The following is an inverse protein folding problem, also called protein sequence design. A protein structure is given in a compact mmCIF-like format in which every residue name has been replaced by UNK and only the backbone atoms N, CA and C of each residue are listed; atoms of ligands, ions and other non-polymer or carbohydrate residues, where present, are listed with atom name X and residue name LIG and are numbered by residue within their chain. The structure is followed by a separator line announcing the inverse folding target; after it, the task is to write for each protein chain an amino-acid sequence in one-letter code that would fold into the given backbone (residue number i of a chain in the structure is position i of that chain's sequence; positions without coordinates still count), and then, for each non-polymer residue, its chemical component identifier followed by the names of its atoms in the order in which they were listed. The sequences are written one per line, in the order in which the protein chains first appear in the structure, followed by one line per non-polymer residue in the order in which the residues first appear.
data_IF_276482366941
#
_entry.id   IF_276482366941
#
_cell.length_a   1.000
_cell.length_b   1.000
_cell.length_c   1.000
_cell.angle_alpha   90.00
_cell.angle_beta   90.00
_cell.angle_gamma   90.00
#
_symmetry.space_group_name_H-M   'P 1'
#
loop_
_entity.id
_entity.type
_entity.pdbx_description
1 polymer ?
#
# COMPACT_ATOMS: atom_id res chain seq x y z
N UNK A 1 18.39 -2.36 -25.49
CA UNK A 1 16.52 -2.04 -25.19
C UNK A 1 16.74 -2.57 -23.22
N UNK A 2 16.95 -1.27 -22.58
CA UNK A 2 16.84 -0.97 -21.30
C UNK A 2 15.97 -2.02 -20.38
N UNK A 3 14.72 -2.08 -20.90
CA UNK A 3 13.59 -3.28 -20.09
C UNK A 3 13.69 -3.86 -20.13
N UNK A 4 15.05 -4.81 -20.61
CA UNK A 4 15.52 -6.43 -20.71
C UNK A 4 15.97 -6.84 -19.06
N UNK A 5 16.82 -5.56 -19.23
CA UNK A 5 17.72 -5.65 -18.00
C UNK A 5 16.84 -5.28 -17.11
N UNK A 6 16.01 -4.29 -16.45
CA UNK A 6 15.08 -4.52 -15.65
C UNK A 6 14.19 -5.42 -15.46
N UNK A 7 13.75 -6.38 -16.25
CA UNK A 7 12.92 -7.25 -16.41
C UNK A 7 13.74 -8.36 -15.52
N UNK A 8 15.09 -8.93 -16.29
CA UNK A 8 15.85 -9.60 -15.65
C UNK A 8 16.60 -9.39 -14.27
N UNK A 9 16.62 -8.38 -13.87
CA UNK A 9 16.71 -8.11 -11.99
C UNK A 9 15.54 -7.99 -11.55
N UNK A 10 14.41 -7.86 -12.21
CA UNK A 10 13.61 -8.21 -11.26
C UNK A 10 13.04 -9.19 -10.95
N UNK A 11 13.36 -10.02 -11.82
CA UNK A 11 12.78 -11.39 -12.03
C UNK A 11 14.22 -12.57 -11.02
N UNK A 12 14.96 -11.80 -10.93
CA UNK A 12 16.35 -12.67 -10.07
C UNK A 12 15.79 -11.91 -8.80
N UNK A 13 15.27 -10.98 -8.26
CA UNK A 13 14.93 -10.10 -7.01
C UNK A 13 13.69 -10.88 -6.83
N UNK A 14 12.43 -11.72 -7.88
CA UNK A 14 11.71 -12.55 -7.38
C UNK A 14 12.17 -13.84 -6.91
N UNK A 15 13.08 -14.56 -7.64
CA UNK A 15 13.51 -15.70 -7.59
C UNK A 15 14.39 -15.92 -6.38
N UNK A 16 14.94 -15.27 -5.73
CA UNK A 16 15.57 -15.04 -4.51
C UNK A 16 14.69 -14.56 -3.60
N UNK A 17 13.77 -13.70 -3.59
CA UNK A 17 12.78 -13.23 -2.64
C UNK A 17 11.53 -13.64 -2.29
N UNK A 18 11.03 -14.53 -3.50
CA UNK A 18 9.63 -15.02 -3.87
C UNK A 18 8.57 -14.97 -2.45
N UNK A 19 8.92 -15.53 -1.66
CA UNK A 19 8.14 -15.88 -0.17
C UNK A 19 8.05 -14.55 0.61
N UNK A 20 9.18 -13.52 0.57
CA UNK A 20 9.30 -12.30 1.34
C UNK A 20 8.32 -11.17 0.43
N UNK A 21 8.51 -11.51 -0.94
CA UNK A 21 8.04 -10.29 -2.31
C UNK A 21 6.73 -9.69 -1.66
N UNK A 22 6.62 -8.35 -1.43
CA UNK A 22 5.31 -7.83 -1.21
C UNK A 22 4.71 -7.82 -2.76
N UNK A 23 3.09 -7.79 -2.96
CA UNK A 23 2.67 -7.29 -3.88
C UNK A 23 3.12 -6.24 -5.14
N UNK A 24 3.18 -5.08 -4.05
CA UNK A 24 4.36 -4.59 -5.21
C UNK A 24 4.92 -4.68 -6.47
N UNK A 25 5.97 -5.62 -5.89
CA UNK A 25 6.94 -6.39 -6.95
C UNK A 25 6.76 -6.87 -8.31
N UNK A 26 5.18 -7.92 -8.11
CA UNK A 26 4.68 -8.20 -9.07
C UNK A 26 3.68 -7.32 -9.91
N UNK A 27 3.19 -6.13 -9.00
CA UNK A 27 2.82 -5.19 -9.95
C UNK A 27 3.99 -4.64 -10.46
N UNK A 28 5.49 -4.33 -10.17
CA UNK A 28 6.40 -3.42 -11.15
C UNK A 28 6.72 -4.31 -12.30
N UNK A 29 7.19 -5.79 -12.40
CA UNK A 29 7.20 -6.68 -12.90
C UNK A 29 6.54 -6.99 -14.17
N UNK A 30 4.95 -6.66 -13.75
CA UNK A 30 3.97 -6.87 -14.74
C UNK A 30 3.71 -5.42 -15.68
N UNK A 31 4.35 -4.28 -14.68
CA UNK A 31 4.52 -3.15 -15.71
C UNK A 31 5.26 -2.79 -16.86
N UNK A 32 6.54 -3.32 -16.46
CA UNK A 32 8.27 -3.11 -16.89
C UNK A 32 6.95 -4.35 -18.36
N UNK A 33 6.51 -5.55 -17.92
CA UNK A 33 6.60 -6.39 -19.22
C UNK A 33 5.34 -5.45 -20.24
N UNK A 34 4.52 -4.93 -19.57
CA UNK A 34 3.08 -3.92 -20.47
C UNK A 34 4.09 -3.21 -20.93
N UNK A 35 5.24 -2.28 -20.94
CA UNK A 35 6.01 -1.25 -21.45
C UNK A 35 6.88 -2.02 -22.33
N UNK A 36 7.35 -3.00 -22.21
CA UNK A 36 7.93 -3.62 -23.35
C UNK A 36 7.35 -4.16 -23.99
N UNK A 37 6.29 -4.87 -24.10
CA UNK A 37 5.09 -5.06 -25.00
C UNK A 37 4.55 -4.06 -25.96
N UNK A 38 4.56 -2.86 -25.52
CA UNK A 38 4.19 -1.75 -26.40
C UNK A 38 5.47 -1.06 -27.09
N UNK A 39 6.58 -1.48 -26.67
CA UNK A 39 7.62 -0.92 -27.30
C UNK A 39 7.64 -1.57 -28.92
N UNK A 40 7.07 -2.84 -28.74
CA UNK A 40 7.95 -4.19 -29.53
C UNK A 40 6.09 -4.04 -30.82
N UNK A 41 4.83 -3.63 -29.94
CA UNK A 41 4.08 -3.85 -31.30
C UNK A 41 3.02 -2.55 -30.50
N UNK A 42 3.22 -1.31 -30.94
CA UNK A 42 2.74 -0.12 -30.63
C UNK A 42 1.68 0.15 -30.49
N UNK A 43 0.69 -0.87 -29.92
CA UNK A 43 -0.57 -1.39 -29.45
C UNK A 43 -1.00 -0.32 -28.52
N UNK A 44 -0.86 0.55 -28.20
CA UNK A 44 -1.41 1.67 -27.17
C UNK A 44 -3.20 0.78 -26.28
N UNK A 45 -3.80 0.62 -27.40
CA UNK A 45 -5.06 0.71 -26.70
C UNK A 45 -5.07 -0.60 -25.92
N UNK A 46 -4.24 -1.96 -26.50
CA UNK A 46 -4.23 -2.83 -25.74
C UNK A 46 -3.17 -2.56 -24.18
N UNK A 47 -2.34 -1.72 -24.54
CA UNK A 47 -1.54 -1.07 -23.49
C UNK A 47 -2.02 -0.39 -22.09
N UNK A 48 -3.28 0.06 -22.60
CA UNK A 48 -4.15 0.80 -21.38
C UNK A 48 -5.16 -0.14 -20.40
N UNK A 49 -5.49 -0.91 -21.69
CA UNK A 49 -6.41 -2.22 -20.97
C UNK A 49 -5.45 -2.86 -20.12
N UNK A 50 -4.12 -3.28 -20.29
CA UNK A 50 -3.43 -4.39 -19.69
C UNK A 50 -3.09 -3.28 -18.31
N UNK A 51 -3.16 -2.05 -18.31
CA UNK A 51 -2.30 -1.37 -17.08
C UNK A 51 -3.69 -1.84 -16.22
N UNK A 52 -5.06 -1.28 -16.65
CA UNK A 52 -6.66 -1.58 -16.18
C UNK A 52 -6.76 -2.75 -15.60
N UNK A 53 -6.25 -3.78 -16.09
CA UNK A 53 -6.34 -5.02 -15.57
C UNK A 53 -5.56 -5.47 -14.37
N UNK A 54 -4.39 -4.73 -14.74
CA UNK A 54 -3.21 -5.42 -13.48
C UNK A 54 -3.35 -4.76 -12.33
N UNK A 55 -3.66 -3.21 -12.33
CA UNK A 55 -4.25 -2.39 -11.47
C UNK A 55 -5.64 -3.02 -10.84
N UNK A 56 -6.91 -3.27 -11.48
CA UNK A 56 -8.15 -4.16 -10.77
C UNK A 56 -7.23 -5.76 -10.40
N UNK A 57 -6.92 -6.36 -10.86
CA UNK A 57 -6.47 -7.72 -10.06
C UNK A 57 -5.33 -7.12 -9.09
N UNK A 58 -4.63 -6.43 -8.92
CA UNK A 58 -3.49 -6.33 -7.84
C UNK A 58 -4.44 -6.00 -6.61
N UNK A 59 -5.41 -4.45 -6.48
CA UNK A 59 -6.57 -4.16 -6.01
C UNK A 59 -7.35 -5.62 -5.31
N UNK A 60 -7.87 -6.20 -6.50
CA UNK A 60 -8.49 -7.14 -6.27
C UNK A 60 -7.98 -8.38 -5.14
N UNK A 61 -6.73 -8.49 -5.45
CA UNK A 61 -5.73 -9.99 -5.04
C UNK A 61 -5.63 -8.79 -3.48
N UNK A 62 -5.52 -7.93 -2.93
CA UNK A 62 -5.74 -7.96 -1.68
C UNK A 62 -6.75 -7.56 -1.33
N UNK A 63 -7.55 -6.87 -1.76
CA UNK A 63 -9.27 -7.63 -0.85
C UNK A 63 -9.21 -8.91 -0.69
N UNK A 64 -8.92 -9.66 -1.69
CA UNK A 64 -9.73 -11.36 -1.21
C UNK A 64 -8.12 -11.64 -0.50
N UNK A 65 -7.09 -11.35 0.11
CA UNK A 65 -6.14 -11.45 1.13
C UNK A 65 -6.46 -10.78 2.22
N UNK A 66 -7.19 -9.84 2.13
CA UNK A 66 -7.86 -9.13 3.40
C UNK A 66 -8.75 -9.93 4.21
N UNK A 67 -9.61 -10.31 3.25
CA UNK A 67 -10.96 -11.68 3.53
C UNK A 67 -10.47 -12.61 3.51
N UNK A 68 -9.09 -13.12 3.50
CA UNK A 68 -9.06 -14.39 4.28
C UNK A 68 -8.36 -14.44 5.04
N UNK A 69 -7.49 -13.13 5.77
CA UNK A 69 -6.92 -12.99 6.64
C UNK A 69 -7.59 -12.87 8.19
N UNK A 70 -7.85 -13.94 8.91
CA UNK A 70 -8.79 -13.45 10.47
C UNK A 70 -8.22 -12.59 10.93
N UNK A 71 -6.76 -12.42 11.49
CA UNK A 71 -6.27 -11.17 11.96
C UNK A 71 -6.80 -9.84 11.22
N UNK A 72 -7.08 -9.72 10.09
CA UNK A 72 -7.60 -8.39 9.67
C UNK A 72 -8.98 -7.94 9.59
N UNK A 73 -9.44 -9.29 9.41
CA UNK A 73 -10.92 -9.03 9.69
C UNK A 73 -11.85 -8.68 11.20
N UNK A 74 -10.98 -9.41 11.59
CA UNK A 74 -11.20 -9.36 13.46
C UNK A 74 -10.83 -7.61 13.91
N UNK A 75 -9.68 -6.95 13.09
CA UNK A 75 -9.13 -6.05 13.57
C UNK A 75 -7.68 -6.10 14.11
N UNK A 76 -7.73 -7.69 14.62
CA UNK A 76 -6.17 -7.08 15.33
C UNK A 76 -4.90 -6.90 14.52
N UNK A 77 -4.99 -7.01 13.17
CA UNK A 77 -3.83 -6.40 12.82
C UNK A 77 -3.35 -4.83 12.75
N UNK A 78 -4.94 -4.35 12.41
CA UNK A 78 -4.78 -2.38 12.57
C UNK A 78 -4.50 -2.86 14.36
N UNK A 79 -5.20 -3.04 15.36
CA UNK A 79 -5.22 -3.08 16.87
C UNK A 79 -3.68 -3.29 17.05
N UNK A 80 -2.87 -3.93 16.46
CA UNK A 80 -1.49 -4.42 16.74
C UNK A 80 -0.80 -3.31 16.19
N UNK A 81 -1.34 -3.13 14.94
CA UNK A 81 -0.31 -1.87 14.33
C UNK A 81 -0.24 -0.62 14.56
N UNK A 82 -1.61 -0.32 15.12
CA UNK A 82 -1.90 1.50 15.78
C UNK A 82 -1.33 1.01 17.29
N UNK A 83 -0.96 0.04 17.90
CA UNK A 83 -0.18 0.23 19.34
C UNK A 83 1.44 -0.03 19.76
N UNK A 84 1.53 -0.14 18.61
CA UNK A 84 3.23 -0.22 18.10
C UNK A 84 3.80 1.07 17.26
N UNK A 85 2.87 1.81 16.65
CA UNK A 85 3.16 3.19 16.09
C UNK A 85 3.72 3.28 14.13
N UNK A 86 3.21 1.48 13.90
CA UNK A 86 3.34 1.04 12.71
C UNK A 86 2.76 1.97 11.87
N UNK A 87 1.47 2.27 12.14
CA UNK A 87 0.72 3.19 11.43
C UNK A 87 0.21 4.30 12.13
N UNK A 88 -0.06 5.68 10.83
CA UNK A 88 -0.33 6.85 11.89
C UNK A 88 1.00 7.71 11.72
N UNK A 89 2.18 6.96 12.30
CA UNK A 89 3.29 7.53 12.87
C UNK A 89 3.61 9.16 12.56
N UNK A 90 3.10 9.78 11.47
CA UNK A 90 3.45 11.53 11.54
C UNK A 90 2.27 11.94 12.23
N UNK A 91 0.92 11.61 12.42
CA UNK A 91 -0.17 11.69 12.75
C UNK A 91 -0.11 11.93 14.13
N UNK A 92 0.73 11.16 15.06
CA UNK A 92 0.98 11.02 16.52
C UNK A 92 1.70 11.57 17.09
N UNK A 93 2.47 12.89 16.24
CA UNK A 93 3.51 13.54 16.94
C UNK A 93 2.05 14.90 17.29
N UNK A 94 1.05 14.68 17.07
CA UNK A 94 -0.20 15.66 17.51
C UNK A 94 -0.86 15.16 18.39
N UNK A 95 -0.74 13.81 19.44
CA UNK A 95 -1.16 13.24 20.49
C UNK A 95 0.11 13.05 20.96
N UNK A 96 0.32 13.73 21.93
CA UNK A 96 1.59 13.76 22.97
C UNK A 96 1.18 12.28 23.98
N UNK A 97 0.11 12.16 24.44
CA UNK A 97 -0.32 10.44 25.61
C UNK A 97 -0.07 9.70 25.14
N UNK A 98 -0.18 9.76 23.44
CA UNK A 98 -0.91 8.35 22.53
C UNK A 98 0.58 8.35 22.44
N UNK A 99 1.57 9.23 21.64
CA UNK A 99 2.47 8.92 21.86
C UNK A 99 3.71 8.24 22.64
N UNK A 100 3.72 8.50 23.57
CA UNK A 100 4.20 8.17 25.06
C UNK A 100 3.54 6.77 25.39
N UNK A 101 2.30 6.11 24.76
CA UNK A 101 1.92 4.82 24.82
C UNK A 101 2.41 3.80 23.91
N UNK A 102 2.28 4.93 22.81
CA UNK A 102 3.53 3.91 21.37
C UNK A 102 4.69 3.41 21.36
N UNK A 103 5.39 4.53 22.22
CA UNK A 103 6.74 4.17 22.70
C UNK A 103 7.19 3.38 23.57
N UNK A 104 6.44 3.28 24.71
CA UNK A 104 6.32 2.50 25.74
C UNK A 104 6.03 1.08 25.50
N UNK A 105 5.41 1.21 24.45
CA UNK A 105 4.61 -0.43 24.18
C UNK A 105 5.70 -0.97 23.11
N UNK A 106 6.53 0.09 22.43
CA UNK A 106 7.54 -0.50 21.47
C UNK A 106 8.89 -0.61 22.28
N UNK A 107 9.04 0.20 22.67
CA UNK A 107 10.12 -0.71 24.15
C UNK A 107 10.12 -2.04 24.85
N UNK A 108 8.45 -2.15 25.07
CA UNK A 108 8.76 -3.35 25.73
C UNK A 108 8.75 -4.26 24.96
N UNK A 109 7.91 -4.53 23.86
CA UNK A 109 8.33 -5.34 22.79
C UNK A 109 9.89 -5.66 22.25
N UNK A 110 10.63 -4.55 22.16
CA UNK A 110 11.91 -4.76 21.54
C UNK A 110 12.56 -5.45 23.67
N UNK A 111 12.31 -5.02 24.28
CA UNK A 111 12.75 -6.19 25.23
C UNK A 111 12.65 -7.20 25.28
N UNK A 112 11.13 -7.66 25.03
CA UNK A 112 10.69 -9.17 24.79
C UNK A 112 11.03 -10.30 23.74
N UNK A 113 11.92 -9.08 22.69
CA UNK A 113 12.34 -9.84 21.79
C UNK A 113 13.88 -10.02 21.86
N UNK A 114 14.44 -9.68 22.83
CA UNK A 114 15.86 -9.72 23.63
C UNK A 114 15.93 -10.73 24.60
N UNK A 115 14.47 -11.02 25.39
CA UNK A 115 14.55 -11.96 26.14
C UNK A 115 14.70 -13.76 25.66
N UNK A 116 15.08 -14.63 26.25
CA UNK A 116 14.99 -16.00 25.79
C UNK A 116 14.05 -16.48 25.67
N UNK A 117 13.38 -16.69 24.39
CA UNK A 117 12.32 -17.29 23.95
C UNK A 117 11.59 -18.62 24.44
N UNK A 118 13.15 -19.09 25.68
CA UNK A 118 12.35 -20.47 26.08
C UNK A 118 11.69 -19.98 27.85
N UNK A 119 12.10 -18.81 28.15
CA UNK A 119 11.19 -18.37 29.20
C UNK A 119 9.52 -18.25 29.44
N UNK A 120 9.10 -18.12 28.48
CA UNK A 120 7.83 -17.67 28.00
C UNK A 120 7.37 -16.30 28.28
N UNK A 121 7.78 -15.27 28.31
CA UNK A 121 7.33 -14.25 28.61
C UNK A 121 6.24 -13.39 27.92
N UNK A 122 5.80 -12.94 28.63
CA UNK A 122 4.50 -11.79 28.12
C UNK A 122 4.50 -10.48 28.07
N UNK A 123 4.30 -9.92 27.19
CA UNK A 123 3.43 -8.02 27.38
C UNK A 123 2.36 -8.26 27.21
N UNK A 124 1.48 -7.14 27.91
CA UNK A 124 0.52 -7.08 27.67
C UNK A 124 0.36 -4.91 26.88
N UNK A 125 0.46 -4.75 25.93
CA UNK A 125 0.24 -3.90 25.16
C UNK A 125 -0.63 -2.66 25.84
N UNK A 126 0.01 -2.18 26.49
CA UNK A 126 -1.30 -0.37 27.00
C UNK A 126 -2.61 -0.29 25.38
N UNK A 127 -3.57 0.18 25.19
CA UNK A 127 -4.36 0.64 24.44
C UNK A 127 -4.02 2.43 24.08
N UNK A 128 -3.37 2.84 22.59
CA UNK A 128 -3.65 4.01 22.36
C UNK A 128 -4.10 4.95 22.74
N UNK A 129 -5.69 4.20 22.62
CA UNK A 129 -7.11 5.08 22.41
C UNK A 129 -8.28 4.28 23.06
N UNK A 130 -9.04 5.23 23.69
CA UNK A 130 -10.28 4.70 24.03
C UNK A 130 -10.69 3.86 23.01
N UNK A 131 -11.32 2.22 22.95
CA UNK A 131 -12.02 1.90 22.45
C UNK A 131 -11.46 1.49 20.75
N UNK A 132 -10.26 1.27 21.07
CA UNK A 132 -9.08 1.02 19.79
C UNK A 132 -9.06 -0.51 19.06
N UNK A 133 -10.01 -1.10 19.93
CA UNK A 133 -10.40 -2.61 19.02
C UNK A 133 -11.66 -2.42 18.28
N UNK A 134 -13.09 -1.55 18.35
CA UNK A 134 -13.91 -1.19 17.54
C UNK A 134 -13.30 -0.01 16.24
N UNK A 135 -12.33 0.60 16.73
CA UNK A 135 -11.88 1.46 15.67
C UNK A 135 -10.70 0.85 14.92
N UNK A 136 -10.23 -0.39 15.43
CA UNK A 136 -9.39 -1.17 13.91
C UNK A 136 -10.42 -1.98 13.68
N UNK A 137 -11.68 -2.37 14.42
CA UNK A 137 -12.60 -3.54 13.17
C UNK A 137 -13.16 -2.58 12.12
N UNK A 138 -13.46 -1.16 12.50
CA UNK A 138 -14.38 -0.33 11.57
C UNK A 138 -13.27 -0.02 10.46
N UNK A 139 -12.10 0.14 11.12
CA UNK A 139 -11.08 0.41 10.18
C UNK A 139 -10.84 -0.22 8.54
N UNK A 140 -10.22 -1.92 9.45
CA UNK A 140 -10.14 -3.23 8.60
C UNK A 140 -11.62 -3.26 7.26
N UNK A 141 -12.70 -3.21 7.94
CA UNK A 141 -13.84 -2.71 6.85
C UNK A 141 -13.52 -2.07 5.79
N UNK A 142 -13.42 -0.65 6.40
CA UNK A 142 -13.59 0.35 5.64
C UNK A 142 -12.59 0.51 4.53
N UNK A 143 -11.45 -0.41 5.10
CA UNK A 143 -10.65 -0.83 4.37
C UNK A 143 -10.82 -1.20 2.64
N UNK A 144 -10.92 -2.89 3.45
CA UNK A 144 -11.33 -3.54 2.12
C UNK A 144 -12.77 -2.64 1.37
N UNK A 145 -14.20 -2.30 1.71
CA UNK A 145 -14.90 -1.70 0.79
C UNK A 145 -14.80 -0.87 0.31
N UNK A 146 -13.46 -0.06 0.70
CA UNK A 146 -12.96 1.26 -0.27
C UNK A 146 -12.49 0.34 -1.98
N UNK A 147 -11.31 -0.50 -1.43
CA UNK A 147 -10.60 -0.59 -2.19
C UNK A 147 -11.20 -1.78 -2.71
N UNK A 148 -12.92 -2.59 -2.74
CA UNK A 148 -13.40 -3.33 -3.71
C UNK A 148 -14.25 -2.52 -4.42
N UNK A 149 -14.68 -1.40 -3.82
CA UNK A 149 -15.51 -0.14 -4.76
C UNK A 149 -14.40 0.84 -5.70
N UNK A 150 -13.00 1.10 -5.42
CA UNK A 150 -12.22 1.19 -6.04
C UNK A 150 -12.27 0.61 -7.64
N UNK A 151 -11.90 -0.92 -7.01
CA UNK A 151 -11.75 -1.85 -8.35
C UNK A 151 -12.18 -1.98 -9.13
N UNK A 152 -13.77 -1.98 -8.26
CA UNK A 152 -14.99 -2.27 -9.29
C UNK A 152 -15.18 -0.96 -10.27
N UNK A 153 -15.11 0.12 -9.80
CA UNK A 153 -15.11 1.52 -10.78
C UNK A 153 -14.17 1.77 -11.58
N UNK A 154 -12.81 1.10 -11.09
CA UNK A 154 -11.83 1.37 -12.25
C UNK A 154 -11.93 0.00 -13.46
N UNK A 155 -13.00 -1.15 -13.08
CA UNK A 155 -13.43 -1.91 -14.12
C UNK A 155 -14.65 -1.52 -14.81
N UNK A 156 -15.28 -0.92 -14.52
CA UNK A 156 -16.70 0.06 -15.30
C UNK A 156 -16.72 0.92 -15.86
N UNK A 157 -16.01 1.92 -15.18
CA UNK A 157 -15.99 3.32 -15.69
C UNK A 157 -14.44 3.80 -15.57
N UNK A 158 -13.05 3.42 -16.49
CA UNK A 158 -11.53 3.65 -16.13
C UNK A 158 -11.50 5.26 -16.35
N UNK A 159 -12.54 5.49 -17.57
CA UNK A 159 -11.92 7.32 -17.69
C UNK A 159 -13.23 8.08 -16.71
N UNK A 160 -13.68 8.01 -16.09
CA UNK A 160 -14.29 8.79 -15.15
C UNK A 160 -13.77 9.63 -13.78
N UNK A 161 -14.37 10.84 -14.19
CA UNK A 161 -13.13 11.20 -12.85
C UNK A 161 -13.72 11.19 -11.37
N UNK A 162 -15.17 10.86 -10.89
CA UNK A 162 -15.41 9.66 -9.87
C UNK A 162 -14.53 8.73 -9.39
N UNK A 163 -14.56 8.12 -10.82
CA UNK A 163 -13.48 6.54 -10.46
C UNK A 163 -12.19 7.39 -10.05
N UNK A 164 -11.26 8.31 -10.35
CA UNK A 164 -10.29 8.23 -10.61
C UNK A 164 -10.24 9.46 -9.20
N UNK A 165 -11.49 10.31 -8.49
CA UNK A 165 -11.13 11.00 -6.99
C UNK A 165 -11.31 9.25 -5.98
N UNK A 166 -12.24 8.31 -6.23
CA UNK A 166 -12.08 7.17 -5.58
C UNK A 166 -10.65 6.62 -5.27
N UNK A 167 -9.64 6.72 -6.59
CA UNK A 167 -8.94 6.11 -6.53
C UNK A 167 -7.64 6.67 -6.12
N UNK A 168 -7.71 8.32 -6.32
CA UNK A 168 -6.53 9.42 -5.57
C UNK A 168 -7.12 9.62 -3.93
N UNK A 169 -8.52 9.30 -3.57
CA UNK A 169 -8.83 8.87 -2.27
C UNK A 169 -8.06 8.06 -1.39
N UNK A 170 -8.04 6.99 -2.07
CA UNK A 170 -7.59 5.58 -1.58
C UNK A 170 -6.08 5.71 -1.67
N UNK A 171 -5.13 6.40 -2.29
CA UNK A 171 -3.79 6.45 -2.67
C UNK A 171 -3.66 7.01 -1.52
N UNK A 172 -3.76 8.74 -1.47
CA UNK A 172 -3.80 9.58 -0.17
C UNK A 172 -4.22 8.85 1.23
N UNK A 173 -5.16 8.02 1.36
CA UNK A 173 -5.40 7.26 2.65
C UNK A 173 -4.31 6.26 2.89
N UNK A 174 -3.93 5.49 1.93
CA UNK A 174 -2.69 4.64 2.20
C UNK A 174 -1.47 5.13 2.62
N UNK A 175 -1.15 6.20 1.46
CA UNK A 175 -0.13 7.27 2.31
C UNK A 175 0.16 7.82 3.57
N UNK A 176 -1.04 8.18 3.77
CA UNK A 176 -1.13 8.97 5.32
C UNK A 176 -0.94 7.83 6.51
N UNK A 177 -1.48 6.48 6.04
CA UNK A 177 -1.72 5.17 7.12
C UNK A 177 -0.76 4.88 7.30
N UNK A 178 0.17 4.13 6.09
CA UNK A 178 1.24 3.43 5.94
C UNK A 178 2.52 3.98 4.56
N UNK A 179 3.52 4.51 4.86
CA UNK A 179 4.38 4.97 3.82
C UNK A 179 4.90 3.96 2.99
N UNK A 180 3.91 3.29 2.12
CA UNK A 180 4.32 2.86 0.96
C UNK A 180 4.68 3.02 -0.11
N UNK A 181 5.64 4.43 -0.21
CA UNK A 181 5.63 5.06 -1.00
C UNK A 181 6.13 4.53 -2.93
N UNK A 182 6.55 3.37 -2.62
CA UNK A 182 7.09 2.94 -3.96
C UNK A 182 5.13 2.26 -4.86
N UNK A 183 4.79 1.58 -3.90
CA UNK A 183 3.81 1.15 -4.49
C UNK A 183 2.65 2.32 -4.64
N UNK A 184 2.75 3.33 -3.88
CA UNK A 184 1.78 4.10 -4.06
C UNK A 184 1.71 5.30 -5.11
N UNK A 185 3.77 5.05 -5.83
CA UNK A 185 3.69 5.99 -6.93
C UNK A 185 3.29 5.32 -8.41
N UNK A 186 3.35 3.54 -8.19
CA UNK A 186 3.04 2.92 -9.30
C UNK A 186 1.71 2.64 -9.59
N UNK A 187 1.10 2.97 -8.07
CA UNK A 187 -0.80 3.10 -8.63
C UNK A 187 -1.26 4.62 -8.80
N UNK A 188 -0.12 5.39 -8.76
CA UNK A 188 -0.32 6.70 -9.53
C UNK A 188 0.16 6.86 -10.93
N UNK A 189 1.37 6.19 -11.28
CA UNK A 189 1.67 6.06 -12.61
C UNK A 189 0.68 5.36 -13.11
N UNK A 190 0.12 4.68 -13.09
CA UNK A 190 -1.00 4.01 -13.24
C UNK A 190 -2.25 4.56 -13.57
N UNK A 191 -2.72 5.38 -12.32
CA UNK A 191 -4.22 6.32 -12.57
C UNK A 191 -3.71 7.80 -13.66
N UNK A 192 -2.40 8.01 -13.93
CA UNK A 192 -1.98 8.81 -14.89
C UNK A 192 -2.23 8.49 -16.34
N UNK A 193 -2.08 7.07 -16.44
CA UNK A 193 -2.34 6.33 -17.95
C UNK A 193 -3.53 6.33 -17.96
N UNK A 194 -4.33 5.77 -16.82
CA UNK A 194 -6.17 5.49 -17.70
C UNK A 194 -7.01 6.68 -17.41
N UNK A 195 -5.86 8.10 -16.97
CA UNK A 195 -7.17 9.48 -16.66
C UNK A 195 -7.04 9.98 -17.76
N UNK A 196 -8.43 10.33 -17.84
CA UNK A 196 -8.51 11.78 -19.54
C UNK A 196 -8.42 13.06 -18.91
N UNK A 197 -8.87 13.18 -17.78
CA UNK A 197 -8.83 14.71 -17.48
C UNK A 197 -7.75 15.28 -17.07
N UNK A 198 -7.50 16.18 -17.65
CA UNK A 198 -6.11 17.06 -17.43
C UNK A 198 -5.83 17.33 -15.93
N UNK A 199 -6.88 17.78 -14.70
CA UNK A 199 -6.48 18.49 -13.77
C UNK A 199 -6.31 16.99 -12.25
N UNK A 200 -6.90 16.18 -12.69
CA UNK A 200 -6.54 14.69 -12.12
C UNK A 200 -5.01 13.99 -12.46
N UNK A 201 -5.20 13.91 -13.86
CA UNK A 201 -3.57 13.83 -14.14
C UNK A 201 -2.54 14.42 -13.40
N UNK A 202 -2.57 16.03 -13.30
CA UNK A 202 -1.71 16.95 -12.47
C UNK A 202 -1.54 16.37 -11.06
N UNK A 203 -2.23 15.71 -10.68
CA UNK A 203 -2.38 15.42 -8.94
C UNK A 203 -1.74 14.01 -8.93
N UNK A 204 -2.13 13.21 -10.27
CA UNK A 204 -1.28 12.27 -9.75
C UNK A 204 0.31 12.74 -10.38
N UNK A 205 0.76 13.00 -11.07
CA UNK A 205 1.99 13.59 -11.18
C UNK A 205 2.68 14.14 -9.82
N UNK A 206 2.10 15.23 -9.11
CA UNK A 206 2.13 15.36 -7.58
C UNK A 206 2.28 14.02 -6.88
N UNK A 207 1.41 13.30 -6.98
CA UNK A 207 1.92 12.19 -5.77
C UNK A 207 3.00 11.45 -6.26
N UNK A 208 2.82 11.08 -7.90
CA UNK A 208 4.70 10.44 -7.74
C UNK A 208 5.61 11.11 -7.41
N UNK A 209 6.06 12.41 -7.85
CA UNK A 209 7.16 13.68 -7.25
C UNK A 209 7.05 13.48 -5.49
N UNK A 210 6.32 13.47 -5.00
CA UNK A 210 5.77 13.76 -3.78
C UNK A 210 6.64 12.20 -3.02
N UNK A 211 5.97 11.31 -3.87
CA UNK A 211 6.62 9.67 -3.78
C UNK A 211 7.50 9.50 -3.84
N UNK A 212 8.17 10.21 -4.61
CA UNK A 212 10.24 10.23 -5.29
C UNK A 212 10.87 10.68 -4.15
N UNK A 213 10.46 12.16 -3.47
CA UNK A 213 11.24 12.72 -2.63
C UNK A 213 11.03 12.39 -1.43
N UNK A 214 10.01 12.17 -0.85
CA UNK A 214 9.99 10.87 0.37
C UNK A 214 11.00 9.73 0.87
N UNK A 215 11.14 8.94 -1.04
CA UNK A 215 12.05 7.89 -0.92
C UNK A 215 13.25 8.11 -0.97
N UNK A 216 13.87 9.41 -1.67
CA UNK A 216 15.41 10.33 -1.83
C UNK A 216 15.34 10.80 -0.53
N UNK A 217 14.49 11.26 -0.01
CA UNK A 217 14.98 11.62 1.55
C UNK A 217 15.03 10.79 2.54
N UNK A 218 14.36 9.45 2.21
CA UNK A 218 14.49 8.38 3.40
C UNK A 218 13.83 8.25 4.29
N UNK A 219 12.95 9.30 4.15
CA UNK A 219 11.58 9.31 4.83
C UNK A 219 10.91 8.61 4.49
N UNK A 220 10.38 7.99 3.46
CA UNK A 220 9.68 7.27 3.13
C UNK A 220 10.22 5.81 2.76
N UNK A 221 11.50 5.25 3.33
CA UNK A 221 12.20 3.78 2.89
C UNK A 221 11.74 3.33 4.03
N UNK A 222 10.63 2.51 3.98
CA UNK A 222 10.10 1.11 4.72
C UNK A 222 10.61 -0.40 3.76
#
# INVERSE_FOLDING_TARGET
MPWIVIIALLLVDLYYSYFWVANHHFMLLFMVLSLMLLTFHKQESIFIKNIQFLVVVVIMASVIQKLSSSQFINGSFYYHALDVGALFKKIFIFFPDSLDIVQNNSDNINVLYKSDPNLREYIVLKPVFNNLKLISVLFAWLTIIIEFIVAAALLWKPKSTVTHLLFIAMIIAVLVTRLETGFMALLSLSGLFLCANKYLRFIYILIILGCIILIITKIGYH
#
